data_IF_870486770359
#
_entry.id   IF_870486770359
#
_cell.length_a   1.000
_cell.length_b   1.000
_cell.length_c   1.000
_cell.angle_alpha   90.00
_cell.angle_beta   90.00
_cell.angle_gamma   90.00
#
_symmetry.space_group_name_H-M   'P 1'
#
loop_
_entity.id
_entity.type
_entity.pdbx_description
1 polymer ?
#
# COMPACT_ATOMS: atom_id res chain seq x y z
N UNK A 1 -7.18 5.24 -6.13
CA UNK A 1 -7.45 4.72 -4.69
C UNK A 1 -6.48 4.14 -4.01
N UNK A 2 -5.73 5.31 -3.68
CA UNK A 2 -5.64 6.64 -2.75
C UNK A 2 -5.18 7.85 -4.03
N UNK A 3 -5.21 7.41 -5.55
CA UNK A 3 -4.58 8.51 -6.23
C UNK A 3 -6.26 9.02 -6.86
N UNK A 4 -7.65 8.96 -6.07
CA UNK A 4 -8.65 9.11 -6.14
C UNK A 4 -9.18 10.31 -5.55
N UNK A 5 -8.65 10.67 -4.49
CA UNK A 5 -9.18 11.59 -3.34
C UNK A 5 -8.37 13.08 -3.36
N UNK A 6 -8.36 13.31 -4.49
CA UNK A 6 -7.54 14.62 -4.73
C UNK A 6 -6.73 14.71 -5.95
N UNK A 7 -6.58 15.94 -6.41
CA UNK A 7 -5.31 15.98 -7.56
C UNK A 7 -4.17 16.04 -6.77
N UNK A 8 -3.39 15.21 -5.87
CA UNK A 8 -2.62 15.37 -5.30
C UNK A 8 -1.33 14.79 -6.24
N UNK A 9 -0.30 16.11 -6.79
CA UNK A 9 0.65 15.55 -6.93
C UNK A 9 1.89 14.40 -5.97
N UNK A 10 2.84 13.49 -6.87
CA UNK A 10 3.62 12.83 -5.69
C UNK A 10 3.99 13.16 -4.47
N UNK A 11 4.65 14.55 -5.14
CA UNK A 11 4.82 15.21 -4.17
C UNK A 11 3.81 15.79 -3.00
N UNK A 12 2.72 16.20 -3.07
CA UNK A 12 2.10 16.82 -2.09
C UNK A 12 1.11 15.51 -0.93
N UNK A 13 1.83 14.15 -1.60
CA UNK A 13 0.61 12.90 -0.17
C UNK A 13 1.99 12.76 0.50
N UNK A 14 1.37 13.60 2.10
CA UNK A 14 2.45 12.73 3.29
C UNK A 14 2.93 11.43 3.00
N UNK A 15 4.67 11.89 2.88
CA UNK A 15 5.29 10.73 2.73
C UNK A 15 5.13 9.40 4.11
N UNK A 16 4.45 10.06 5.14
CA UNK A 16 3.77 9.32 6.44
C UNK A 16 2.92 8.87 6.64
N UNK A 17 2.80 7.92 6.98
CA UNK A 17 1.26 7.14 7.21
C UNK A 17 1.30 6.84 8.31
N UNK A 18 0.41 7.57 8.70
CA UNK A 18 0.28 7.25 10.43
C UNK A 18 -0.60 5.55 10.50
N UNK A 19 -0.74 4.92 11.99
CA UNK A 19 -1.09 3.98 12.45
C UNK A 19 -2.59 3.41 12.32
N UNK A 20 -3.50 4.74 12.09
CA UNK A 20 -4.70 4.76 11.39
C UNK A 20 -5.06 4.19 9.84
N UNK A 21 -3.89 5.04 9.23
CA UNK A 21 -4.59 4.63 7.87
C UNK A 21 -3.28 3.42 7.21
N UNK A 22 -2.24 3.14 8.27
CA UNK A 22 -1.64 2.17 7.65
C UNK A 22 -2.70 0.96 8.20
N UNK A 23 -3.34 0.73 9.75
CA UNK A 23 -4.33 -0.24 9.67
C UNK A 23 -5.56 -0.34 8.21
N UNK A 24 -6.09 0.54 8.10
CA UNK A 24 -6.72 0.53 7.11
C UNK A 24 -6.08 0.16 5.33
N UNK A 25 -5.01 0.30 5.45
CA UNK A 25 -4.50 -0.72 4.16
C UNK A 25 -4.51 -2.01 4.36
N UNK A 26 -4.02 -1.96 5.64
CA UNK A 26 -3.78 -3.76 5.93
C UNK A 26 -5.58 -4.37 5.36
N UNK A 27 -5.93 -3.92 6.06
CA UNK A 27 -7.69 -4.15 5.97
C UNK A 27 -8.54 -3.94 4.73
N UNK A 28 -7.42 -3.61 3.83
CA UNK A 28 -8.10 -3.63 2.28
C UNK A 28 -7.60 -4.13 1.42
N UNK A 29 -5.87 -4.70 2.14
CA UNK A 29 -5.46 -5.64 1.04
C UNK A 29 -5.90 -7.08 1.74
N UNK A 30 -6.54 -7.39 2.97
CA UNK A 30 -6.76 -8.52 2.98
C UNK A 30 -8.33 -8.60 2.61
N UNK A 31 -9.42 -7.80 2.71
CA UNK A 31 -10.78 -7.30 1.84
C UNK A 31 -10.21 -7.78 0.38
N UNK A 32 -9.44 -7.29 -0.23
CA UNK A 32 -8.64 -7.33 -1.56
C UNK A 32 -8.05 -8.70 -2.11
N UNK A 33 -7.64 -9.44 -1.35
CA UNK A 33 -6.47 -10.96 -1.70
C UNK A 33 -7.43 -12.08 -1.16
N UNK A 34 -8.52 -11.59 -0.23
CA UNK A 34 -8.78 -12.57 0.42
C UNK A 34 -7.86 -13.55 1.40
N UNK A 35 -6.84 -12.65 1.87
CA UNK A 35 -6.03 -13.25 2.86
C UNK A 35 -5.66 -12.79 3.98
N UNK A 36 -5.20 -13.33 5.39
CA UNK A 36 -4.84 -12.21 6.28
C UNK A 36 -3.04 -11.41 6.43
N UNK A 37 -3.12 -10.59 6.18
CA UNK A 37 -1.37 -9.67 5.77
C UNK A 37 -1.00 -9.93 6.98
N UNK A 38 -0.19 -11.19 6.97
CA UNK A 38 0.76 -11.60 8.48
C UNK A 38 2.49 -11.23 7.70
N UNK A 39 2.84 -9.96 8.29
CA UNK A 39 3.83 -9.41 8.19
C UNK A 39 4.06 -9.13 9.75
N UNK A 40 5.96 -9.56 9.61
CA UNK A 40 6.73 -9.20 11.35
C UNK A 40 6.94 -7.67 11.58
N UNK A 41 6.75 -7.34 12.34
CA UNK A 41 6.87 -5.88 12.72
C UNK A 41 7.69 -4.97 12.48
N UNK A 42 8.93 -5.33 11.75
CA UNK A 42 9.72 -4.88 11.04
C UNK A 42 9.06 -4.55 9.73
N UNK A 43 8.27 -5.44 8.77
CA UNK A 43 7.98 -5.09 7.98
C UNK A 43 6.51 -3.80 7.98
N UNK A 44 6.06 -4.37 8.98
CA UNK A 44 4.58 -3.01 9.57
C UNK A 44 5.78 -1.43 9.39
N UNK A 45 6.79 -1.58 10.09
CA UNK A 45 7.43 -0.65 10.46
C UNK A 45 7.82 0.82 9.83
N UNK A 46 8.46 -0.59 8.29
CA UNK A 46 8.62 -0.16 6.64
C UNK A 46 7.58 0.54 6.55
N UNK A 47 6.79 0.31 6.39
CA UNK A 47 5.21 0.53 6.01
C UNK A 47 5.00 2.18 6.57
N UNK A 48 5.29 2.47 7.85
CA UNK A 48 5.35 4.16 8.01
C UNK A 48 5.01 4.62 7.01
N UNK A 49 5.71 4.53 6.06
CA UNK A 49 5.78 5.48 4.56
C UNK A 49 5.16 5.08 3.41
N UNK A 50 4.56 5.98 2.64
CA UNK A 50 3.98 5.59 1.24
C UNK A 50 5.21 4.86 0.41
N UNK A 51 6.08 5.53 0.41
CA UNK A 51 7.42 4.58 -0.39
C UNK A 51 7.88 3.70 -0.26
N UNK A 52 7.74 3.45 1.50
CA UNK A 52 7.79 1.99 2.41
C UNK A 52 6.56 1.04 2.28
N UNK A 53 5.84 0.92 2.13
CA UNK A 53 4.42 0.68 2.04
C UNK A 53 4.50 0.14 0.47
N UNK A 54 4.34 0.87 -0.58
CA UNK A 54 4.77 0.49 -1.74
C UNK A 54 5.72 -0.38 -2.13
N UNK A 55 7.17 -0.26 -1.35
CA UNK A 55 8.14 -1.09 -1.67
C UNK A 55 7.60 -2.67 -1.29
N UNK A 56 6.94 -2.47 0.02
CA UNK A 56 6.84 -3.81 0.53
C UNK A 56 5.62 -4.50 -0.16
N UNK A 57 4.85 -3.61 -0.33
CA UNK A 57 3.93 -4.09 -1.79
C UNK A 57 4.06 -5.48 -2.54
N UNK A 58 5.19 -4.11 -3.25
CA UNK A 58 5.83 -5.12 -4.69
C UNK A 58 6.67 -6.39 -3.99
N UNK A 59 7.43 -6.10 -2.91
CA UNK A 59 8.54 -7.23 -2.53
C UNK A 59 7.64 -8.50 -2.48
N UNK A 60 6.22 -8.63 -1.71
CA UNK A 60 5.11 -9.49 -1.16
C UNK A 60 4.72 -9.76 -2.21
N UNK A 61 4.39 -9.37 -3.60
CA UNK A 61 3.55 -9.46 -4.69
C UNK A 61 2.72 -8.94 -5.07
N UNK A 62 1.77 -8.20 -4.13
CA UNK A 62 0.58 -7.27 -3.94
C UNK A 62 0.32 -6.32 -4.85
N UNK A 63 1.58 -6.50 -6.04
CA UNK A 63 1.46 -5.08 -6.96
C UNK A 63 0.97 -6.21 -8.32
N UNK A 64 -0.27 -6.50 -7.87
CA UNK A 64 -0.72 -7.99 -9.11
C UNK A 64 -2.43 -6.74 -9.42
N UNK A 65 -2.06 -6.35 -10.52
CA UNK A 65 -3.22 -5.41 -11.27
C UNK A 65 -3.38 -4.35 -12.20
N UNK A 66 -2.12 -4.79 -12.98
CA UNK A 66 -2.19 -4.17 -14.71
C UNK A 66 -2.91 -4.82 -15.52
N UNK A 67 -3.99 -4.89 -15.58
CA UNK A 67 -4.89 -5.71 -16.93
C UNK A 67 -4.63 -4.60 -18.18
N UNK A 68 -3.86 -4.95 -19.13
CA UNK A 68 -3.37 -4.11 -20.38
C UNK A 68 -2.48 -3.75 -20.47
N UNK A 69 -0.96 -5.16 -20.55
CA UNK A 69 -0.21 -4.33 -21.40
C UNK A 69 0.11 -5.96 -22.25
N UNK A 70 -0.82 -6.59 -23.05
CA UNK A 70 -0.06 -7.03 -24.76
C UNK A 70 0.12 -6.29 -25.79
N UNK A 71 1.41 -7.17 -26.32
CA UNK A 71 1.51 -5.83 -27.32
C UNK A 71 1.63 -5.25 -28.66
#
# INVERSE_FOLDING_TARGET
MLATYGERRPEEVPETVDSLELAWLIHQIEERYGKPFDVDDDTLARMTTVGGACAVLRELGYAGGVPGAAP
#
